data_IF_301389396961
#
_entry.id   IF_301389396961
#
_cell.length_a   1.000
_cell.length_b   1.000
_cell.length_c   1.000
_cell.angle_alpha   90.00
_cell.angle_beta   90.00
_cell.angle_gamma   90.00
#
_symmetry.space_group_name_H-M   'P 1'
#
loop_
_entity.id
_entity.type
_entity.pdbx_description
1 polymer ?
#
# COMPACT_ATOMS: atom_id res chain seq x y z
N UNK A 1 10.72 -4.04 -2.92
CA UNK A 1 10.16 -2.64 -2.32
C UNK A 1 10.68 -2.01 -2.59
N UNK A 2 11.52 -0.97 -2.99
CA UNK A 2 12.36 0.06 -2.75
C UNK A 2 12.57 0.91 -3.46
N UNK A 3 11.32 0.66 -4.63
CA UNK A 3 11.53 2.10 -5.60
C UNK A 3 10.54 2.62 -5.32
N UNK A 4 10.14 3.26 -4.73
CA UNK A 4 8.80 5.00 -4.38
C UNK A 4 9.84 5.58 -3.20
N UNK A 5 10.78 5.30 -2.74
CA UNK A 5 11.46 6.23 -1.94
C UNK A 5 12.94 7.24 -2.64
N UNK A 6 12.56 7.58 -3.73
CA UNK A 6 13.92 8.41 -4.06
C UNK A 6 13.08 9.94 -4.44
N UNK A 7 13.42 10.46 -3.27
CA UNK A 7 14.02 11.70 -3.59
C UNK A 7 13.68 13.05 -4.65
N UNK A 8 12.85 13.79 -4.42
CA UNK A 8 12.71 15.41 -4.22
C UNK A 8 14.47 15.68 -4.30
N UNK A 9 15.35 15.45 -4.99
CA UNK A 9 16.34 16.86 -5.69
C UNK A 9 15.64 17.88 -6.06
N UNK A 10 16.30 18.81 -5.43
CA UNK A 10 15.68 20.55 -6.01
C UNK A 10 17.00 20.71 -7.33
N UNK A 11 16.17 21.24 -7.92
CA UNK A 11 16.94 21.98 -8.74
C UNK A 11 16.43 23.13 -9.59
N UNK A 12 17.18 24.38 -9.71
CA UNK A 12 16.21 25.30 -10.04
C UNK A 12 15.63 26.42 -10.68
N UNK A 13 14.99 26.90 -10.28
CA UNK A 13 14.21 28.13 -11.79
C UNK A 13 15.20 28.75 -12.58
N UNK A 14 14.52 28.49 -13.45
CA UNK A 14 14.39 29.66 -14.95
C UNK A 14 14.27 28.32 -16.21
N UNK A 15 13.50 28.72 -16.68
CA UNK A 15 13.34 28.76 -18.27
C UNK A 15 12.57 29.73 -19.04
N UNK A 16 12.18 30.42 -20.05
CA UNK A 16 11.04 31.41 -20.02
C UNK A 16 11.11 30.94 -21.72
N UNK A 17 9.56 30.28 -21.96
CA UNK A 17 8.88 29.90 -22.93
C UNK A 17 7.59 30.65 -23.08
N UNK A 18 8.14 31.68 -24.24
CA UNK A 18 7.41 31.80 -24.70
C UNK A 18 6.51 30.67 -26.15
N UNK A 19 5.17 30.03 -25.10
CA UNK A 19 4.82 29.46 -26.30
C UNK A 19 3.25 29.74 -26.85
N UNK A 20 3.10 29.56 -28.26
CA UNK A 20 1.67 29.85 -29.06
C UNK A 20 0.37 30.04 -28.49
N UNK A 21 -0.19 30.83 -28.73
CA UNK A 21 -1.77 30.90 -28.57
C UNK A 21 -3.07 29.65 -29.07
N UNK A 22 -2.24 28.31 -29.48
CA UNK A 22 -3.13 28.11 -30.71
C UNK A 22 -2.95 26.65 -30.05
N UNK A 23 -2.50 26.66 -28.63
CA UNK A 23 -2.21 25.18 -27.72
C UNK A 23 -3.34 24.78 -27.10
N UNK A 24 -4.28 25.77 -26.30
CA UNK A 24 -5.47 25.86 -25.39
C UNK A 24 -6.47 25.18 -25.79
N UNK A 25 -6.79 24.73 -26.65
CA UNK A 25 -8.12 23.90 -27.43
C UNK A 25 -8.20 22.49 -27.20
N UNK A 26 -7.15 22.20 -27.57
CA UNK A 26 -7.13 20.52 -27.55
C UNK A 26 -6.23 19.97 -25.80
N UNK A 27 -6.03 20.54 -24.91
CA UNK A 27 -5.91 20.48 -23.46
C UNK A 27 -6.89 20.16 -23.19
N UNK A 28 -7.92 21.02 -23.18
CA UNK A 28 -9.49 20.75 -22.46
C UNK A 28 -10.16 19.54 -22.17
N UNK A 29 -10.14 19.09 -24.43
CA UNK A 29 -11.42 17.97 -24.63
C UNK A 29 -10.58 16.71 -24.13
N UNK A 30 -9.31 16.70 -23.95
CA UNK A 30 -9.00 15.56 -24.01
C UNK A 30 -8.31 15.20 -22.17
N UNK A 31 -8.93 16.25 -21.28
CA UNK A 31 -8.80 16.07 -19.81
C UNK A 31 -10.05 15.74 -18.97
N UNK A 32 -11.19 15.98 -19.94
CA UNK A 32 -12.49 15.75 -19.43
C UNK A 32 -13.01 14.27 -19.20
N UNK A 33 -12.57 13.54 -20.40
CA UNK A 33 -12.92 11.96 -20.04
C UNK A 33 -11.97 11.09 -19.82
N UNK A 34 -10.97 11.69 -19.63
CA UNK A 34 -9.60 10.87 -19.82
C UNK A 34 -9.27 10.04 -18.09
N UNK A 35 -9.58 10.43 -17.30
CA UNK A 35 -9.68 9.84 -15.99
C UNK A 35 -10.93 9.13 -16.07
N UNK A 36 -11.83 8.76 -16.60
CA UNK A 36 -12.82 8.04 -17.06
C UNK A 36 -12.62 6.21 -17.52
N UNK A 37 -11.78 7.22 -18.96
CA UNK A 37 -10.90 6.35 -19.91
C UNK A 37 -10.12 5.41 -19.03
N UNK A 38 -9.04 6.01 -18.33
CA UNK A 38 -7.85 5.84 -17.48
C UNK A 38 -8.36 4.46 -16.39
N UNK A 39 -9.95 4.78 -15.81
CA UNK A 39 -10.45 4.12 -14.91
C UNK A 39 -10.95 2.73 -15.34
N UNK A 40 -11.75 2.74 -16.76
CA UNK A 40 -12.24 1.83 -17.35
C UNK A 40 -10.76 0.68 -17.74
N UNK A 41 -9.86 1.44 -18.53
CA UNK A 41 -8.58 0.84 -18.46
C UNK A 41 -8.03 -0.40 -17.35
N UNK A 42 -7.98 0.39 -16.08
CA UNK A 42 -7.39 -0.54 -15.10
C UNK A 42 -8.45 -1.04 -14.47
N UNK A 43 -9.45 -1.05 -14.41
CA UNK A 43 -10.36 -1.84 -13.99
C UNK A 43 -10.22 -3.46 -14.81
N UNK A 44 -9.91 -3.40 -16.25
CA UNK A 44 -9.24 -4.78 -16.37
C UNK A 44 -8.38 -5.48 -16.15
N UNK A 45 -7.39 -4.62 -15.65
CA UNK A 45 -6.15 -5.25 -14.43
C UNK A 45 -6.49 -5.46 -13.26
N UNK A 46 -7.84 -5.79 -12.74
CA UNK A 46 -8.20 -5.44 -11.17
C UNK A 46 -7.48 -6.80 -10.64
N UNK A 47 -7.25 -8.32 -11.72
CA UNK A 47 -7.00 -9.26 -10.79
C UNK A 47 -5.35 -9.55 -11.20
N UNK A 48 -4.90 -8.35 -12.56
CA UNK A 48 -2.85 -8.48 -12.60
C UNK A 48 -2.01 -7.67 -11.92
N UNK A 49 -1.89 -8.39 -10.34
CA UNK A 49 -1.25 -6.98 -9.69
C UNK A 49 0.09 -7.01 -10.09
N UNK A 50 0.87 -7.74 -11.40
CA UNK A 50 1.81 -7.28 -11.72
C UNK A 50 1.69 -6.16 -12.67
N UNK A 51 0.60 -6.11 -13.67
CA UNK A 51 0.00 -5.03 -14.78
C UNK A 51 -0.12 -3.57 -13.80
N UNK A 52 -1.12 -4.30 -13.07
CA UNK A 52 -1.14 -3.05 -12.04
C UNK A 52 -0.25 -2.28 -10.84
N UNK A 53 0.91 -3.14 -10.56
CA UNK A 53 2.39 -2.77 -9.90
C UNK A 53 2.85 -1.69 -11.53
N UNK A 54 3.35 -2.09 -12.26
CA UNK A 54 3.62 -0.99 -13.41
C UNK A 54 2.77 -0.16 -13.68
N UNK A 55 1.19 -0.39 -13.70
CA UNK A 55 0.41 1.18 -13.72
C UNK A 55 0.90 2.58 -12.85
N UNK A 56 1.00 1.62 -11.10
CA UNK A 56 1.55 2.93 -10.14
C UNK A 56 2.72 3.63 -10.63
N UNK A 57 3.82 3.24 -11.41
CA UNK A 57 4.67 4.04 -11.91
C UNK A 57 4.52 4.46 -12.68
N UNK A 58 3.80 5.06 -13.88
CA UNK A 58 3.46 5.76 -14.79
C UNK A 58 3.44 6.97 -14.49
N UNK A 59 2.40 7.27 -13.39
CA UNK A 59 2.28 8.56 -13.27
C UNK A 59 1.29 9.03 -12.16
N UNK A 60 1.36 10.29 -11.52
CA UNK A 60 0.55 10.08 -10.41
C UNK A 60 -1.16 9.89 -10.42
N UNK A 61 -1.81 10.07 -11.40
CA UNK A 61 -3.14 9.28 -12.05
C UNK A 61 -3.49 8.12 -12.01
N UNK A 62 -2.68 7.73 -12.85
CA UNK A 62 -2.18 5.68 -12.73
C UNK A 62 -2.33 5.32 -11.63
N UNK A 63 -1.13 5.89 -10.73
CA UNK A 63 -1.28 5.90 -9.15
C UNK A 63 -2.40 5.93 -8.21
N UNK A 64 -3.18 6.69 -8.32
CA UNK A 64 -4.46 7.20 -7.55
C UNK A 64 -5.45 6.00 -7.45
N UNK A 65 -5.38 5.81 -9.30
CA UNK A 65 -6.28 4.53 -9.56
C UNK A 65 -6.68 3.35 -9.46
N UNK A 66 -4.54 3.10 -9.80
CA UNK A 66 -4.07 1.21 -9.45
C UNK A 66 -4.30 0.71 -7.77
N UNK A 67 -3.76 1.59 -7.09
CA UNK A 67 -3.34 1.96 -5.40
C UNK A 67 -4.78 0.81 -5.08
N UNK A 68 -6.26 1.50 -4.95
CA UNK A 68 -6.94 0.82 -4.46
C UNK A 68 -7.44 -0.69 -4.98
N UNK A 69 -6.94 -0.87 -6.10
CA UNK A 69 -6.94 -2.21 -6.54
C UNK A 69 -5.79 -2.94 -5.63
N UNK A 70 -4.70 -2.81 -6.11
CA UNK A 70 -3.55 -3.46 -5.44
C UNK A 70 -3.92 -3.91 -4.00
N UNK A 71 -4.55 -3.24 -2.93
CA UNK A 71 -4.57 -3.27 -1.79
C UNK A 71 -6.04 -3.71 -1.49
N UNK A 72 -6.97 -3.87 -2.16
CA UNK A 72 -8.19 -4.49 -1.99
C UNK A 72 -8.44 -5.86 -1.07
N UNK A 73 -6.95 -6.37 -1.23
CA UNK A 73 -7.01 -8.12 -0.53
C UNK A 73 -5.75 -8.60 -0.66
N UNK A 74 -4.50 -8.06 -0.19
CA UNK A 74 -2.66 -7.61 0.14
C UNK A 74 -2.69 -9.29 0.59
N UNK A 75 -3.49 -9.84 1.37
CA UNK A 75 -3.09 -11.05 2.00
C UNK A 75 -3.60 -12.22 0.80
N UNK A 76 -4.23 -11.99 -0.11
CA UNK A 76 -4.30 -12.89 -1.51
C UNK A 76 -3.02 -13.04 -2.34
N UNK A 77 -2.48 -12.32 -2.17
CA UNK A 77 -1.15 -12.10 -3.27
C UNK A 77 -0.44 -13.26 -3.49
N UNK A 78 -0.28 -14.33 -4.47
CA UNK A 78 0.60 -15.55 -4.48
C UNK A 78 1.79 -15.32 -4.78
N UNK A 79 2.18 -14.48 -5.29
CA UNK A 79 3.35 -14.53 -6.31
C UNK A 79 3.76 -13.04 -7.06
N UNK A 80 5.16 -12.39 -6.55
CA UNK A 80 6.11 -12.36 -5.46
C UNK A 80 5.37 -12.39 -4.29
N UNK A 81 5.78 -12.82 -3.34
CA UNK A 81 4.93 -12.23 -1.95
C UNK A 81 5.97 -11.71 -1.30
N UNK A 82 5.82 -10.62 -1.05
CA UNK A 82 6.51 -9.51 -0.74
C UNK A 82 5.99 -9.41 0.40
N UNK A 83 5.85 -9.28 2.01
CA UNK A 83 5.60 -8.96 3.04
C UNK A 83 5.73 -7.69 3.69
N UNK A 84 6.40 -6.84 3.06
CA UNK A 84 6.50 -5.64 3.13
C UNK A 84 4.98 -4.68 3.60
N UNK A 85 3.91 -5.18 3.32
CA UNK A 85 2.53 -4.62 3.11
C UNK A 85 2.24 -4.84 4.75
N UNK A 86 2.68 -5.71 5.74
CA UNK A 86 2.60 -5.73 7.40
C UNK A 86 3.54 -4.17 7.53
N UNK A 87 4.65 -4.46 7.28
CA UNK A 87 5.51 -2.99 8.33
C UNK A 87 4.66 -1.90 7.74
N UNK A 88 3.81 -1.88 6.48
CA UNK A 88 2.76 -0.34 6.29
C UNK A 88 2.03 -0.34 7.18
N UNK A 89 1.07 -1.27 7.62
CA UNK A 89 -0.11 -1.41 8.63
C UNK A 89 0.95 -1.29 9.86
N UNK A 90 2.14 -1.90 10.36
CA UNK A 90 2.27 -1.68 11.83
C UNK A 90 3.07 -0.33 11.82
N UNK A 91 3.32 0.34 10.83
CA UNK A 91 3.81 1.76 11.11
C UNK A 91 2.64 2.68 11.40
N UNK A 92 1.25 2.45 11.26
CA UNK A 92 0.33 3.22 11.46
C UNK A 92 0.03 3.40 12.73
N UNK A 93 0.42 2.63 13.79
CA UNK A 93 0.61 2.13 14.98
C UNK A 93 0.57 3.20 15.96
N UNK A 94 -0.27 3.71 17.16
CA UNK A 94 0.34 4.68 18.34
C UNK A 94 1.96 4.27 18.78
N UNK A 95 2.34 5.03 19.72
CA UNK A 95 3.62 5.43 19.68
C UNK A 95 3.93 4.29 21.04
N UNK A 96 2.73 4.02 21.60
CA UNK A 96 2.73 2.68 22.62
C UNK A 96 2.78 1.23 22.55
N UNK A 97 2.17 1.23 21.26
CA UNK A 97 2.35 -0.24 20.55
C UNK A 97 3.47 -0.31 19.75
N UNK A 98 4.04 0.91 19.25
CA UNK A 98 5.29 0.38 18.49
C UNK A 98 5.93 0.42 19.54
N UNK A 99 6.86 0.99 20.67
CA UNK A 99 7.01 0.58 21.98
C UNK A 99 7.03 -0.74 21.88
N UNK A 100 6.02 -1.42 22.33
CA UNK A 100 6.11 -2.73 22.34
C UNK A 100 6.89 -3.49 21.46
N UNK A 101 6.32 -3.24 19.88
CA UNK A 101 6.77 -3.61 18.88
C UNK A 101 8.34 -3.83 19.10
N UNK A 102 9.11 -2.97 19.38
CA UNK A 102 10.53 -2.74 19.33
C UNK A 102 11.11 -3.68 20.51
N UNK A 103 10.00 -3.94 21.80
CA UNK A 103 10.82 -4.82 22.61
C UNK A 103 10.74 -5.90 21.78
N UNK A 104 9.90 -6.62 20.71
CA UNK A 104 9.90 -7.71 20.21
C UNK A 104 11.42 -8.08 19.16
N UNK A 105 11.91 -6.76 18.89
CA UNK A 105 12.99 -7.02 17.90
C UNK A 105 12.43 -6.27 16.51
N UNK A 106 11.21 -5.82 16.03
CA UNK A 106 11.01 -5.64 14.73
C UNK A 106 11.26 -3.84 14.67
N UNK A 107 12.32 -3.39 14.23
CA UNK A 107 12.69 -2.15 14.27
C UNK A 107 11.51 -1.45 13.63
N UNK A 108 11.85 -0.27 14.30
CA UNK A 108 10.94 0.53 12.93
C UNK A 108 11.64 1.57 12.47
N UNK A 109 12.96 1.37 12.58
CA UNK A 109 13.60 2.19 11.54
C UNK A 109 13.78 1.80 10.01
N UNK A 110 12.66 0.53 9.50
CA UNK A 110 12.32 -0.47 7.87
C UNK A 110 11.34 0.39 7.54
N UNK A 111 10.89 1.29 8.67
CA UNK A 111 9.06 1.69 8.20
C UNK A 111 9.32 3.18 7.84
N UNK A 112 8.58 3.30 6.13
CA UNK A 112 8.73 4.64 6.38
C UNK A 112 7.33 6.15 7.23
N UNK A 113 8.48 6.92 7.06
CA UNK A 113 8.01 7.69 8.06
C UNK A 113 6.55 8.69 7.93
N UNK A 114 6.19 8.38 6.65
CA UNK A 114 4.69 9.29 6.16
C UNK A 114 4.24 8.13 4.80
N UNK A 115 2.73 7.57 5.05
CA UNK A 115 2.19 6.65 4.00
C UNK A 115 1.57 7.92 3.13
N UNK A 116 1.90 7.76 1.87
CA UNK A 116 0.92 9.12 0.58
C UNK A 116 -0.60 8.70 0.86
N UNK A 117 -0.94 7.47 1.01
CA UNK A 117 -2.15 7.08 1.20
C UNK A 117 -2.48 5.78 2.84
N UNK A 118 -3.48 6.33 2.46
CA UNK A 118 -4.66 5.44 3.75
C UNK A 118 -4.62 3.72 3.34
N UNK A 119 -3.61 3.11 3.17
CA UNK A 119 -3.69 1.82 2.23
C UNK A 119 -4.42 0.87 3.52
N UNK A 120 -5.29 1.25 4.65
CA UNK A 120 -5.87 0.62 5.34
C UNK A 120 -7.27 0.55 4.87
N UNK A 121 -7.50 1.70 4.72
CA UNK A 121 -9.30 2.00 3.99
C UNK A 121 -9.23 1.35 2.61
N UNK A 122 -8.13 0.79 2.08
CA UNK A 122 -8.56 0.39 0.97
C UNK A 122 -9.01 -1.40 0.87
N UNK A 123 -8.96 -1.83 2.02
CA UNK A 123 -9.26 -2.93 2.39
C UNK A 123 -9.99 -3.84 2.06
N UNK A 124 -11.06 -4.76 1.26
CA UNK A 124 -12.26 -4.70 1.33
C UNK A 124 -12.77 -6.46 1.38
N UNK A 125 -11.12 -7.59 1.81
CA UNK A 125 -11.88 -8.73 1.62
C UNK A 125 -10.77 -8.92 2.90
N UNK A 126 -10.99 -9.59 3.74
CA UNK A 126 -10.39 -10.31 4.96
C UNK A 126 -10.90 -11.30 5.08
N UNK A 127 -10.01 -12.22 4.84
CA UNK A 127 -9.24 -13.74 5.16
C UNK A 127 -8.73 -14.35 6.60
N UNK A 128 -9.09 -14.53 7.66
CA UNK A 128 -8.25 -14.49 8.70
C UNK A 128 -7.25 -15.59 8.83
N UNK A 129 -7.63 -16.74 8.20
CA UNK A 129 -6.31 -17.95 7.76
C UNK A 129 -5.35 -17.12 6.86
N UNK A 130 -5.77 -16.65 5.81
CA UNK A 130 -5.07 -15.81 4.74
C UNK A 130 -3.75 -14.80 5.89
N UNK A 131 -4.52 -13.76 6.55
CA UNK A 131 -3.87 -13.20 7.79
C UNK A 131 -2.74 -13.68 8.74
N UNK A 132 -3.24 -14.79 9.53
CA UNK A 132 -2.30 -15.67 10.14
C UNK A 132 -1.19 -16.21 9.38
N UNK A 133 -1.23 -17.07 8.31
CA UNK A 133 -0.21 -17.12 7.36
C UNK A 133 0.76 -15.97 7.03
N UNK A 134 0.23 -15.23 6.74
CA UNK A 134 0.68 -13.95 6.03
C UNK A 134 2.01 -13.09 6.81
N UNK A 135 1.38 -13.20 8.37
CA UNK A 135 1.72 -12.59 9.67
C UNK A 135 3.00 -13.95 9.63
N UNK A 136 2.96 -15.11 9.92
CA UNK A 136 3.49 -16.16 10.25
C UNK A 136 4.77 -15.95 9.24
N UNK A 137 4.55 -16.01 7.81
CA UNK A 137 5.59 -15.99 6.83
C UNK A 137 6.42 -14.31 6.76
N UNK A 138 6.02 -13.57 7.62
CA UNK A 138 6.82 -12.17 7.78
C UNK A 138 7.65 -12.20 8.66
N UNK A 139 6.90 -12.81 9.90
CA UNK A 139 7.85 -13.29 11.16
C UNK A 139 8.79 -14.36 10.72
N UNK A 140 9.15 -15.38 10.00
CA UNK A 140 10.13 -16.17 9.79
C UNK A 140 10.74 -15.65 8.77
N UNK A 141 10.71 -14.19 7.61
CA UNK A 141 11.30 -13.29 7.01
C UNK A 141 12.16 -12.32 7.99
N UNK A 142 11.49 -11.94 8.95
CA UNK A 142 12.26 -11.18 9.92
C UNK A 142 13.27 -11.33 11.25
N UNK A 143 12.52 -12.26 11.36
CA UNK A 143 13.32 -12.94 12.81
C UNK A 143 14.41 -14.14 12.43
N UNK A 144 15.40 -13.65 13.25
CA UNK A 144 16.76 -14.06 13.24
C UNK A 144 16.58 -15.31 14.83
N UNK A 145 15.96 -15.17 15.48
CA UNK A 145 15.52 -16.32 16.75
C UNK A 145 14.55 -16.18 17.35
N UNK A 146 14.57 -17.54 17.81
CA UNK A 146 13.58 -18.59 17.83
C UNK A 146 12.78 -18.65 18.82
N UNK A 147 12.95 -17.46 20.33
CA UNK A 147 12.29 -17.78 21.78
C UNK A 147 10.74 -16.91 22.02
N UNK A 148 10.73 -16.08 20.92
CA UNK A 148 9.55 -14.89 21.48
C UNK A 148 8.33 -14.95 20.24
N UNK A 149 8.47 -15.82 19.55
CA UNK A 149 7.47 -15.88 18.41
C UNK A 149 6.44 -15.67 18.74
N UNK A 150 5.43 -16.64 19.73
CA UNK A 150 3.72 -17.03 19.61
C UNK A 150 3.32 -15.76 20.36
N UNK A 151 4.34 -14.60 21.05
CA UNK A 151 3.85 -13.37 21.64
C UNK A 151 3.74 -12.59 20.63
N UNK A 152 4.59 -12.16 20.00
CA UNK A 152 4.72 -11.38 18.90
C UNK A 152 3.28 -11.38 17.78
N UNK A 153 3.22 -12.83 17.40
CA UNK A 153 1.92 -12.84 16.20
C UNK A 153 0.89 -12.64 17.13
N UNK A 154 0.53 -13.03 18.37
CA UNK A 154 -0.85 -13.03 18.98
C UNK A 154 -1.06 -10.79 19.26
N UNK A 155 0.18 -10.40 19.74
CA UNK A 155 0.30 -9.07 19.40
C UNK A 155 -0.26 -8.55 18.31
N UNK A 156 0.45 -8.71 17.08
CA UNK A 156 0.74 -8.22 15.53
C UNK A 156 -0.89 -8.26 15.24
N UNK A 157 -1.36 -9.26 15.34
CA UNK A 157 -2.58 -9.97 14.90
C UNK A 157 -4.04 -9.07 15.27
N UNK A 158 -3.75 -8.74 16.67
CA UNK A 158 -4.67 -8.78 17.45
C UNK A 158 -4.49 -7.09 16.47
N UNK A 159 -3.82 -5.97 16.66
CA UNK A 159 -2.93 -4.52 16.06
C UNK A 159 -3.61 -4.40 14.49
N UNK A 160 -3.25 -5.54 13.82
CA UNK A 160 -4.01 -5.05 12.69
C UNK A 160 -4.90 -5.68 12.37
N UNK A 161 -6.44 -6.26 12.89
CA UNK A 161 -7.04 -6.05 13.25
C UNK A 161 -7.97 -4.94 13.71
N UNK A 162 -7.33 -4.29 14.50
CA UNK A 162 -7.80 -3.14 15.48
C UNK A 162 -7.42 -2.00 14.23
N UNK A 163 -6.50 -2.08 13.18
CA UNK A 163 -6.78 -0.91 12.06
C UNK A 163 -7.61 -1.00 11.50
N UNK A 164 -7.75 -2.36 10.75
CA UNK A 164 -9.21 -3.12 9.84
C UNK A 164 -10.19 -2.34 10.52
N UNK A 165 -10.62 -2.84 11.83
CA UNK A 165 -11.65 -1.72 12.27
C UNK A 165 -12.14 -0.54 12.50
N UNK A 166 -11.01 0.44 12.66
CA UNK A 166 -10.87 1.74 12.63
C UNK A 166 -11.04 2.28 10.89
N UNK A 167 -10.50 1.40 10.00
CA UNK A 167 -10.36 2.15 9.17
C UNK A 167 -11.02 1.87 8.48
N UNK A 168 -11.57 0.02 8.05
CA UNK A 168 -12.42 -0.11 6.96
C UNK A 168 -14.11 0.17 6.76
N UNK A 169 -13.80 1.12 5.59
CA UNK A 169 -14.92 1.84 5.61
C UNK A 169 -16.29 1.05 4.48
N UNK A 170 -15.14 0.14 3.86
CA UNK A 170 -16.43 -1.16 2.84
C UNK A 170 -15.60 -2.38 2.34
N UNK A 171 -16.51 -3.07 3.55
CA UNK A 171 -15.78 -4.51 3.45
C UNK A 171 -16.69 -5.36 2.80
N UNK A 172 -16.64 -5.97 1.86
CA UNK A 172 -17.13 -6.79 0.46
C UNK A 172 -17.25 -8.28 1.34
N UNK A 173 -15.67 -8.76 1.75
CA UNK A 173 -16.21 -9.91 2.21
C UNK A 173 -15.11 -10.28 3.86
N UNK A 174 -15.42 -11.03 4.43
CA UNK A 174 -15.16 -11.36 5.66
C UNK A 174 -15.13 -13.16 5.98
N UNK A 175 -13.73 -13.71 6.03
CA UNK A 175 -14.11 -14.80 6.34
C UNK A 175 -13.07 -15.79 7.17
N UNK A 176 -13.82 -16.16 8.21
CA UNK A 176 -13.62 -16.38 9.50
C UNK A 176 -13.87 -17.75 9.71
N UNK A 177 -12.47 -18.63 10.04
CA UNK A 177 -11.55 -20.33 9.71
C UNK A 177 -11.35 -20.32 11.17
#
# INVERSE_FOLDING_TARGET
>A
MTICMLNEVAVPKSYNNTFDVTSMACSKIFLGNLPELINGIIQYFHHDYKTLHSCILINRLWCHLAIPLLWENPFSIECPKNYHFIEIYLHNLNDGDKTKLNKYGINNDLIPSNTLFNYSSFIQHLNTRKIINSIKNWENAVSRTSTTKVQNLKFINRSLYQIFIENVVNLHSLEVV
#
